data_IF_488308778016
#
_entry.id   IF_488308778016
#
_cell.length_a   1.000
_cell.length_b   1.000
_cell.length_c   1.000
_cell.angle_alpha   90.00
_cell.angle_beta   90.00
_cell.angle_gamma   90.00
#
_symmetry.space_group_name_H-M   'P 1'
#
loop_
_entity.id
_entity.type
_entity.pdbx_description
1 polymer ?
#
# COMPACT_ATOMS: atom_id res chain seq x y z
N UNK A 1 15.86 -41.86 -2.79
CA UNK A 1 15.99 -40.83 -3.17
C UNK A 1 14.85 -39.64 -2.52
N UNK A 2 14.75 -38.90 -1.64
CA UNK A 2 13.43 -37.82 -1.30
C UNK A 2 12.50 -37.28 -1.94
N UNK A 3 11.97 -37.27 -2.10
CA UNK A 3 10.75 -36.26 -2.81
C UNK A 3 11.27 -34.96 -2.51
N UNK A 4 11.66 -34.29 -4.04
CA UNK A 4 12.02 -33.23 -4.77
C UNK A 4 10.51 -32.17 -4.33
N UNK A 5 9.59 -32.71 -4.50
CA UNK A 5 8.25 -31.70 -4.10
C UNK A 5 7.76 -31.64 -2.96
N UNK A 6 8.10 -32.19 -2.14
CA UNK A 6 8.13 -31.83 -0.12
C UNK A 6 9.05 -30.53 0.02
N UNK A 7 9.79 -30.31 -0.88
CA UNK A 7 10.92 -29.06 -0.26
C UNK A 7 10.19 -27.74 -1.02
N UNK A 8 9.70 -27.61 -2.14
CA UNK A 8 9.19 -26.67 -2.98
C UNK A 8 7.49 -26.20 -1.80
N UNK A 9 7.08 -26.94 -0.81
CA UNK A 9 5.89 -26.11 0.00
C UNK A 9 6.24 -24.58 0.89
N UNK A 10 5.16 -24.19 1.42
CA UNK A 10 5.07 -23.28 1.87
C UNK A 10 6.47 -23.75 3.63
N UNK A 11 7.23 -22.74 3.74
CA UNK A 11 7.98 -22.51 4.38
C UNK A 11 7.15 -22.79 6.31
N UNK A 12 7.38 -24.04 7.39
CA UNK A 12 7.02 -23.98 7.89
C UNK A 12 7.55 -24.16 9.59
N UNK A 13 7.88 -23.32 10.04
CA UNK A 13 7.85 -22.81 11.43
C UNK A 13 7.68 -22.80 12.59
N UNK A 14 7.95 -24.08 13.45
CA UNK A 14 7.15 -24.23 14.36
C UNK A 14 7.65 -22.91 15.51
N UNK A 15 6.00 -22.63 16.15
CA UNK A 15 6.57 -21.91 17.21
C UNK A 15 7.59 -22.27 18.02
N UNK A 16 7.83 -20.88 18.73
CA UNK A 16 8.99 -20.73 19.53
C UNK A 16 10.36 -20.75 19.25
N UNK A 17 10.20 -21.11 17.69
CA UNK A 17 11.65 -21.41 16.80
C UNK A 17 12.16 -19.87 17.06
N UNK A 18 13.92 -19.47 17.17
CA UNK A 18 14.40 -18.30 16.60
C UNK A 18 15.04 -18.72 15.43
N UNK A 19 14.67 -17.10 14.85
CA UNK A 19 15.32 -17.08 13.68
C UNK A 19 16.36 -15.96 13.12
N UNK A 20 17.44 -15.94 12.80
CA UNK A 20 18.57 -15.40 12.66
C UNK A 20 19.01 -15.11 14.51
N UNK A 21 19.52 -15.58 15.06
CA UNK A 21 19.16 -15.40 16.81
C UNK A 21 18.70 -14.23 17.37
N UNK A 22 17.55 -14.23 16.86
CA UNK A 22 17.03 -12.81 17.19
C UNK A 22 15.31 -12.49 17.38
N UNK A 23 14.78 -13.52 16.51
CA UNK A 23 13.57 -13.66 16.27
C UNK A 23 12.77 -14.91 16.40
N UNK A 24 12.18 -14.80 17.59
CA UNK A 24 11.12 -15.77 18.08
C UNK A 24 10.07 -15.91 17.31
N UNK A 25 9.60 -16.90 16.85
CA UNK A 25 8.23 -16.89 15.76
C UNK A 25 6.89 -17.17 17.11
N UNK A 26 6.15 -16.37 17.22
CA UNK A 26 4.91 -16.60 17.77
C UNK A 26 4.07 -16.74 17.18
N UNK A 27 3.45 -16.37 16.28
CA UNK A 27 2.48 -17.38 15.48
C UNK A 27 1.95 -17.10 14.04
N UNK A 28 1.22 -17.80 13.23
CA UNK A 28 1.40 -18.41 11.63
C UNK A 28 -0.25 -16.74 11.59
N UNK A 29 0.58 -16.12 10.83
CA UNK A 29 -0.26 -14.93 10.55
C UNK A 29 -1.28 -15.19 8.93
N UNK A 30 -0.43 -15.88 8.33
CA UNK A 30 -1.02 -16.42 6.90
C UNK A 30 0.30 -16.93 6.52
N UNK A 31 -0.42 -17.36 4.85
CA UNK A 31 0.42 -18.67 3.87
C UNK A 31 -0.14 -17.84 2.50
N UNK A 32 0.51 -17.98 1.46
CA UNK A 32 0.33 -17.89 -0.44
C UNK A 32 1.45 -18.27 -1.00
N UNK A 33 0.76 -18.28 -2.18
CA UNK A 33 1.76 -18.47 -3.44
C UNK A 33 3.54 -17.75 -3.02
N UNK A 34 3.00 -17.24 -2.10
CA UNK A 34 5.04 -16.06 -2.15
C UNK A 34 4.95 -16.21 -0.45
N UNK A 35 5.22 -17.41 -0.05
CA UNK A 35 5.64 -18.47 0.94
C UNK A 35 4.78 -17.57 2.07
N UNK A 36 5.29 -17.99 3.40
CA UNK A 36 4.38 -17.83 4.82
C UNK A 36 4.81 -16.62 5.90
N UNK A 37 3.69 -16.32 6.69
CA UNK A 37 4.13 -14.76 7.25
C UNK A 37 3.70 -15.29 8.80
N UNK A 38 4.87 -14.71 9.46
CA UNK A 38 4.80 -15.14 11.17
C UNK A 38 4.52 -13.47 11.67
N UNK A 39 3.78 -14.08 13.09
CA UNK A 39 4.13 -13.04 13.87
C UNK A 39 5.55 -13.36 14.55
N UNK A 40 6.24 -12.68 14.75
CA UNK A 40 7.90 -12.86 15.60
C UNK A 40 8.26 -11.46 17.08
N UNK A 41 8.47 -11.94 17.69
CA UNK A 41 8.69 -11.11 18.61
C UNK A 41 10.43 -11.05 18.93
N UNK A 42 11.02 -9.89 19.00
CA UNK A 42 12.38 -10.02 19.22
C UNK A 42 13.16 -10.41 20.38
N UNK A 43 13.85 -11.02 20.72
CA UNK A 43 14.27 -11.29 21.82
C UNK A 43 14.50 -10.55 23.11
N UNK A 44 15.13 -9.58 22.54
CA UNK A 44 16.20 -8.36 23.56
C UNK A 44 15.11 -7.54 24.19
N UNK A 45 14.12 -6.75 22.74
CA UNK A 45 13.01 -6.03 23.18
C UNK A 45 12.03 -6.09 23.30
N UNK A 46 11.25 -7.60 22.93
CA UNK A 46 10.17 -8.19 22.86
C UNK A 46 9.06 -7.19 21.92
N UNK A 47 9.69 -6.39 21.04
CA UNK A 47 9.16 -5.61 19.99
C UNK A 47 8.32 -7.00 18.84
N UNK A 48 7.16 -6.43 18.61
CA UNK A 48 6.48 -7.02 17.60
C UNK A 48 6.84 -7.07 16.13
N UNK A 49 7.08 -8.05 15.05
CA UNK A 49 7.10 -7.80 14.27
C UNK A 49 6.41 -9.00 12.75
N UNK A 50 6.31 -8.55 11.93
CA UNK A 50 5.63 -9.77 10.81
C UNK A 50 7.17 -10.32 10.50
N UNK A 51 7.11 -11.60 9.83
CA UNK A 51 8.63 -12.04 9.01
C UNK A 51 8.19 -12.99 8.05
N UNK A 52 8.48 -12.21 6.76
CA UNK A 52 8.01 -13.21 5.55
C UNK A 52 9.06 -14.32 5.35
N UNK A 53 8.78 -15.59 4.90
CA UNK A 53 9.67 -16.64 5.16
C UNK A 53 9.17 -17.53 3.60
N UNK A 54 10.36 -17.79 3.08
CA UNK A 54 9.76 -18.21 1.72
C UNK A 54 10.78 -19.44 1.86
N UNK A 55 10.64 -20.73 0.83
CA UNK A 55 11.53 -21.58 0.72
C UNK A 55 12.75 -21.14 -0.27
N UNK A 56 13.73 -21.78 -0.45
CA UNK A 56 14.84 -21.36 -1.42
C UNK A 56 14.64 -22.39 -2.39
N UNK A 57 13.72 -23.27 -2.50
CA UNK A 57 12.98 -24.18 -4.14
C UNK A 57 12.17 -23.83 -4.84
N UNK A 58 11.59 -22.49 -4.61
CA UNK A 58 10.64 -22.15 -5.24
C UNK A 58 11.01 -21.88 -6.92
N UNK A 59 10.38 -22.91 -7.75
CA UNK A 59 9.97 -22.63 -9.23
C UNK A 59 10.30 -21.03 -9.49
N UNK A 60 10.86 -20.47 -10.74
CA UNK A 60 11.31 -19.24 -11.14
C UNK A 60 11.88 -18.25 -10.31
N UNK A 61 12.79 -18.87 -9.10
CA UNK A 61 13.52 -17.40 -8.18
C UNK A 61 12.79 -17.36 -7.35
N UNK A 62 13.75 -16.78 -6.24
CA UNK A 62 12.97 -15.44 -5.02
C UNK A 62 12.21 -14.58 -5.39
N UNK A 63 11.17 -14.38 -5.19
CA UNK A 63 10.15 -13.26 -4.87
C UNK A 63 10.59 -12.21 -3.98
N UNK A 64 11.15 -12.69 -2.73
CA UNK A 64 11.39 -12.63 -1.14
C UNK A 64 12.73 -11.10 -1.53
N UNK A 65 13.46 -11.75 -2.51
CA UNK A 65 14.90 -11.13 -2.79
C UNK A 65 14.57 -9.94 -3.44
N UNK A 66 13.41 -9.27 -4.30
CA UNK A 66 12.88 -8.61 -5.34
C UNK A 66 12.46 -7.69 -4.20
N UNK A 67 11.37 -7.93 -2.84
CA UNK A 67 10.44 -7.25 -2.50
C UNK A 67 11.67 -6.72 -1.47
N UNK A 68 12.51 -7.42 -1.13
CA UNK A 68 14.02 -6.79 0.06
C UNK A 68 14.47 -6.17 -0.94
N UNK A 69 14.63 -5.70 -2.07
CA UNK A 69 15.34 -5.11 -3.09
C UNK A 69 14.71 -3.69 -3.25
N UNK A 70 13.15 -3.79 -3.63
CA UNK A 70 12.27 -2.60 -3.57
C UNK A 70 12.19 -1.99 -2.52
N UNK A 71 12.32 -2.82 -1.21
CA UNK A 71 11.94 -1.69 0.19
C UNK A 71 13.15 -1.05 0.63
N UNK A 72 14.61 -1.52 -0.09
CA UNK A 72 16.02 -1.08 0.28
C UNK A 72 15.64 0.48 -0.40
N UNK A 73 15.49 0.40 -1.81
CA UNK A 73 15.27 1.84 -2.22
C UNK A 73 14.23 2.23 -2.00
N UNK A 74 13.10 1.97 -1.07
CA UNK A 74 12.39 3.29 -0.66
C UNK A 74 13.02 3.41 0.20
N UNK A 75 13.82 3.19 1.35
CA UNK A 75 14.58 3.12 2.18
C UNK A 75 15.07 5.12 2.33
N UNK A 76 14.61 5.77 2.53
CA UNK A 76 15.38 7.47 2.52
C UNK A 76 14.90 7.93 1.69
N UNK A 77 13.61 7.34 1.21
CA UNK A 77 12.46 8.80 0.63
C UNK A 77 11.67 9.18 1.76
N UNK A 78 11.26 10.45 1.56
CA UNK A 78 10.45 11.43 2.67
C UNK A 78 9.33 10.79 2.33
N UNK A 79 8.39 9.96 3.27
CA UNK A 79 7.71 9.69 3.54
C UNK A 79 6.89 10.41 4.02
N UNK A 80 5.17 11.04 3.91
CA UNK A 80 5.11 12.36 4.25
C UNK A 80 4.95 11.65 5.76
N UNK A 81 5.27 12.68 6.91
CA UNK A 81 5.08 12.25 8.02
C UNK A 81 3.95 12.57 8.92
N UNK A 82 2.81 11.80 8.45
CA UNK A 82 1.32 12.35 8.90
C UNK A 82 1.59 11.09 10.41
N UNK A 83 1.43 12.71 11.66
CA UNK A 83 1.63 12.47 13.15
C UNK A 83 0.62 11.76 13.40
N UNK A 84 -0.65 11.53 12.50
CA UNK A 84 -1.64 10.64 13.26
C UNK A 84 -2.10 9.52 12.94
N UNK A 85 -2.63 8.78 13.76
CA UNK A 85 -2.66 7.13 13.80
C UNK A 85 -3.34 6.94 12.55
N UNK A 86 -3.82 8.16 11.99
CA UNK A 86 -4.77 7.85 10.74
C UNK A 86 -3.82 6.78 9.19
N UNK A 87 -2.29 7.69 9.78
CA UNK A 87 -1.90 7.30 7.97
C UNK A 87 -0.90 6.31 8.70
N UNK A 88 -1.11 4.82 9.73
CA UNK A 88 -0.25 4.02 9.23
C UNK A 88 0.24 3.36 8.19
N UNK A 89 -0.61 3.23 7.20
CA UNK A 89 -0.43 2.28 6.28
C UNK A 89 0.50 2.80 5.58
N UNK A 90 0.55 4.57 5.33
CA UNK A 90 1.55 4.86 3.99
C UNK A 90 2.83 5.25 4.72
N UNK A 91 2.20 5.63 6.05
CA UNK A 91 4.01 5.55 7.14
C UNK A 91 4.32 4.50 7.47
N UNK A 92 3.74 3.41 7.65
CA UNK A 92 4.34 2.11 7.34
C UNK A 92 5.23 1.73 6.29
N UNK A 93 4.76 2.09 5.11
CA UNK A 93 5.49 1.76 3.63
C UNK A 93 7.08 2.32 3.61
N UNK A 94 6.72 3.94 4.33
CA UNK A 94 8.45 4.61 4.71
C UNK A 94 9.46 4.13 5.53
N UNK A 95 8.48 4.24 7.14
CA UNK A 95 9.60 3.99 7.76
C UNK A 95 9.35 2.21 8.43
N UNK A 96 9.19 1.45 8.04
CA UNK A 96 9.10 0.27 8.71
C UNK A 96 9.53 -1.08 7.95
N UNK A 97 10.44 -0.49 6.95
CA UNK A 97 11.26 -1.34 5.66
C UNK A 97 12.29 -2.32 6.27
N UNK A 98 11.96 -3.81 5.82
CA UNK A 98 12.91 -4.53 6.47
C UNK A 98 13.95 -4.28 7.48
N UNK A 99 13.49 -4.66 8.43
CA UNK A 99 14.35 -4.47 9.51
C UNK A 99 15.79 -5.12 9.64
N UNK A 100 15.25 -6.16 8.81
CA UNK A 100 16.62 -7.40 8.85
C UNK A 100 15.55 -8.48 7.84
N UNK A 101 17.03 -8.93 6.90
CA UNK A 101 16.53 -9.78 5.84
C UNK A 101 17.86 -11.01 6.15
N UNK A 102 17.83 -12.18 6.24
CA UNK A 102 18.14 -13.47 5.89
C UNK A 102 18.33 -14.84 5.11
N UNK A 103 19.41 -15.26 4.72
CA UNK A 103 19.16 -16.83 4.03
C UNK A 103 19.44 -17.82 5.09
N UNK A 104 18.68 -18.71 4.64
CA UNK A 104 19.18 -20.17 5.76
C UNK A 104 19.27 -21.09 4.27
N UNK A 105 19.94 -22.52 4.75
CA UNK A 105 19.83 -23.59 3.70
C UNK A 105 18.47 -23.71 2.57
N UNK A 106 17.28 -23.90 3.51
CA UNK A 106 16.13 -24.28 3.11
C UNK A 106 14.87 -23.25 2.66
N UNK A 107 15.08 -21.95 3.56
CA UNK A 107 14.42 -20.96 3.28
C UNK A 107 15.57 -19.46 3.27
N UNK A 108 14.84 -18.31 2.92
CA UNK A 108 14.99 -16.83 3.11
C UNK A 108 13.92 -16.18 3.81
N UNK A 109 14.26 -15.19 4.40
CA UNK A 109 13.30 -14.67 5.67
C UNK A 109 13.62 -12.94 5.31
N UNK A 110 12.23 -12.32 5.37
CA UNK A 110 12.46 -11.10 5.95
C UNK A 110 11.75 -10.89 7.22
N UNK A 111 12.19 -9.76 8.21
CA UNK A 111 11.34 -9.30 9.03
C UNK A 111 11.09 -7.68 8.60
N UNK A 112 9.74 -7.40 8.97
CA UNK A 112 9.52 -5.82 8.57
C UNK A 112 8.16 -6.03 9.94
N UNK A 113 7.76 -4.38 9.67
CA UNK A 113 7.06 -4.20 10.32
C UNK A 113 5.16 -4.89 10.17
N UNK A 114 5.07 -5.39 11.83
CA UNK A 114 3.78 -5.87 11.64
C UNK A 114 2.48 -4.54 11.24
N UNK A 115 1.86 -5.13 9.79
CA UNK A 115 0.58 -4.31 10.00
C UNK A 115 -0.43 -5.16 11.00
N UNK A 116 -1.10 -3.68 10.75
CA UNK A 116 -2.75 -4.09 11.23
C UNK A 116 -3.75 -4.76 10.11
N UNK A 117 -5.05 -4.51 10.37
CA UNK A 117 -5.71 -5.54 9.30
C UNK A 117 -5.66 -4.92 8.11
N UNK A 118 -5.97 -6.19 6.73
CA UNK A 118 -5.81 -5.45 5.87
C UNK A 118 -6.98 -4.84 5.21
N UNK A 119 -6.98 -3.84 4.00
CA UNK A 119 -7.91 -3.27 3.82
C UNK A 119 -9.20 -4.08 3.36
N UNK A 120 -8.78 -5.00 2.92
CA UNK A 120 -10.02 -6.49 2.44
C UNK A 120 -10.62 -6.37 3.55
N UNK A 121 -9.91 -6.91 4.90
CA UNK A 121 -10.60 -7.32 6.19
C UNK A 121 -11.64 -6.12 6.11
N UNK A 122 -10.83 -4.89 6.23
CA UNK A 122 -11.92 -4.25 6.62
C UNK A 122 -12.97 -3.51 6.12
N UNK A 123 -13.13 -3.61 4.68
CA UNK A 123 -14.14 -3.29 3.82
C UNK A 123 -15.42 -4.44 3.79
N UNK A 124 -14.71 -6.01 4.25
CA UNK A 124 -15.71 -7.06 4.59
C UNK A 124 -16.85 -6.69 5.85
N UNK A 125 -15.64 -5.96 6.80
CA UNK A 125 -16.26 -5.44 7.62
C UNK A 125 -17.14 -4.24 8.37
N UNK A 126 -17.08 -3.65 7.11
CA UNK A 126 -17.79 -2.41 6.48
C UNK A 126 -18.82 -2.78 5.60
N UNK A 127 -19.38 -3.82 5.45
CA UNK A 127 -20.43 -4.20 4.51
C UNK A 127 -20.22 -3.93 3.38
N UNK A 128 -18.75 -3.90 3.05
CA UNK A 128 -18.24 -4.03 1.64
C UNK A 128 -18.83 -2.55 1.41
N UNK A 129 -18.69 -1.55 1.78
CA UNK A 129 -19.24 0.19 0.96
C UNK A 129 -18.50 0.89 1.84
N UNK A 130 -17.89 1.67 1.56
CA UNK A 130 -16.62 2.52 1.75
C UNK A 130 -17.91 3.86 1.68
N UNK A 131 -17.63 4.99 2.49
CA UNK A 131 -17.88 6.70 2.26
C UNK A 131 -17.10 7.06 1.17
N UNK A 132 -17.35 8.42 0.69
CA UNK A 132 -16.59 8.98 -0.83
C UNK A 132 -15.35 9.83 0.14
N UNK A 133 -15.43 10.03 1.71
CA UNK A 133 -14.57 10.82 2.62
C UNK A 133 -13.22 9.25 2.43
N UNK A 134 -13.81 8.19 3.01
CA UNK A 134 -12.78 7.48 3.16
C UNK A 134 -12.21 6.78 1.44
N UNK A 135 -12.54 6.36 0.49
CA UNK A 135 -12.60 6.20 -0.95
C UNK A 135 -11.21 7.83 -1.40
N UNK A 136 -11.72 8.68 -1.65
CA UNK A 136 -10.55 9.67 -1.87
C UNK A 136 -9.44 10.00 -0.99
N UNK A 137 -9.45 9.66 0.75
CA UNK A 137 -8.70 9.94 0.80
C UNK A 137 -7.49 8.92 1.03
N UNK A 138 -7.93 7.40 0.87
CA UNK A 138 -7.22 6.04 0.46
C UNK A 138 -6.78 6.40 -1.16
N UNK A 139 -7.60 7.21 -2.06
CA UNK A 139 -7.14 7.14 -3.37
C UNK A 139 -6.25 7.92 -3.19
N UNK A 140 -5.95 9.24 -2.73
CA UNK A 140 -4.54 10.27 -2.02
C UNK A 140 -3.01 9.77 -1.78
N UNK A 141 -3.58 8.42 -0.64
CA UNK A 141 -2.36 7.87 -0.50
C UNK A 141 -2.02 6.39 -1.03
N UNK A 142 -2.75 6.35 -2.03
CA UNK A 142 -2.63 4.74 -2.67
C UNK A 142 -1.64 5.25 -3.69
N UNK A 143 -1.98 7.01 -4.30
CA UNK A 143 -1.67 7.38 -5.45
C UNK A 143 -0.22 7.87 -5.46
N UNK A 144 -0.13 8.58 -3.44
CA UNK A 144 1.52 8.76 -3.67
C UNK A 144 2.49 7.56 -3.23
N UNK A 145 2.02 6.56 -2.94
CA UNK A 145 2.24 5.46 -2.30
C UNK A 145 2.85 4.70 -3.66
N UNK A 146 2.49 4.59 -4.78
CA UNK A 146 2.37 4.31 -6.51
C UNK A 146 3.68 5.27 -6.84
N UNK A 147 3.46 6.82 -7.03
CA UNK A 147 4.21 7.64 -7.34
C UNK A 147 5.79 7.39 -6.85
N UNK A 148 5.92 7.24 -5.62
CA UNK A 148 6.82 6.74 -4.99
C UNK A 148 7.79 5.46 -5.38
N UNK A 149 7.06 4.37 -5.37
CA UNK A 149 7.16 3.76 -6.17
C UNK A 149 7.77 3.61 -7.87
N UNK A 150 7.12 4.42 -8.44
CA UNK A 150 7.72 4.37 -9.79
C UNK A 150 8.87 5.46 -9.97
N UNK A 151 9.35 5.98 -9.06
CA UNK A 151 10.34 7.00 -8.53
C UNK A 151 11.70 6.16 -8.38
N UNK A 152 11.11 5.64 -7.70
CA UNK A 152 12.68 4.27 -7.47
C UNK A 152 12.54 3.19 -8.58
N UNK A 153 11.79 3.33 -9.95
CA UNK A 153 12.02 2.46 -10.58
C UNK A 153 11.23 1.10 -10.53
N UNK A 154 10.03 0.90 -9.73
CA UNK A 154 9.54 -0.43 -9.93
C UNK A 154 7.83 0.03 -10.47
N UNK A 155 7.08 -1.00 -10.54
CA UNK A 155 5.68 -1.45 -10.52
C UNK A 155 5.33 -2.35 -9.66
N UNK A 156 3.86 -2.14 -9.28
CA UNK A 156 3.25 -3.02 -8.69
C UNK A 156 2.26 -3.69 -9.51
N UNK A 157 3.01 -4.80 -9.54
CA UNK A 157 2.06 -6.03 -10.81
C UNK A 157 0.47 -6.23 -9.86
N UNK A 158 0.80 -6.19 -8.10
CA UNK A 158 -0.44 -6.42 -7.75
C UNK A 158 -0.52 -5.82 -6.21
N UNK A 159 -1.76 -5.44 -6.10
CA UNK A 159 -2.34 -4.05 -4.89
C UNK A 159 -2.34 -5.31 -3.84
N UNK A 160 -2.60 -6.80 -3.90
CA UNK A 160 -3.13 -7.70 -2.46
C UNK A 160 -1.92 -7.88 -1.69
N UNK A 161 -0.61 -7.85 -2.28
CA UNK A 161 0.42 -8.45 -1.56
C UNK A 161 1.73 -6.98 -1.53
N UNK A 162 2.04 -6.47 -0.81
CA UNK A 162 3.20 -5.72 -1.02
C UNK A 162 4.36 -6.11 -1.59
N UNK A 163 4.50 -5.21 -2.83
CA UNK A 163 5.96 -5.55 -3.51
C UNK A 163 6.47 -6.92 -4.26
N UNK A 164 5.33 -8.02 -3.86
CA UNK A 164 5.61 -9.79 -4.05
C UNK A 164 5.80 -9.91 -5.38
N UNK A 165 5.60 -8.97 -6.84
CA UNK A 165 5.62 -9.13 -7.95
C UNK A 165 5.86 -7.99 -8.58
N UNK A 166 6.65 -7.20 -7.61
CA UNK A 166 7.28 -5.54 -8.76
C UNK A 166 8.59 -5.90 -9.73
N UNK A 167 8.30 -5.24 -10.53
CA UNK A 167 9.15 -4.98 -11.78
C UNK A 167 9.70 -3.96 -11.89
N UNK A 168 11.31 -3.89 -12.13
CA UNK A 168 11.75 -2.58 -12.70
C UNK A 168 11.97 -2.17 -13.76
N UNK A 169 10.96 -0.83 -14.67
CA UNK A 169 10.58 -1.45 -15.95
C UNK A 169 11.93 0.18 -16.13
N UNK A 170 13.04 0.54 -15.51
CA UNK A 170 13.87 1.07 -16.97
C UNK A 170 15.12 -0.09 -16.58
N UNK A 171 15.90 0.40 -17.53
CA UNK A 171 17.45 0.15 -17.31
C UNK A 171 18.24 1.13 -17.08
N UNK A 172 19.35 0.53 -16.88
CA UNK A 172 20.95 1.36 -16.19
C UNK A 172 22.04 0.81 -16.92
N UNK A 173 22.01 1.81 -17.82
CA UNK A 173 23.79 1.78 -18.64
C UNK A 173 24.59 2.67 -18.72
N UNK A 174 25.93 2.79 -18.78
CA UNK A 174 27.01 3.43 -18.76
C UNK A 174 26.35 5.27 -17.97
N UNK A 175 25.77 4.92 -16.95
CA UNK A 175 25.40 6.02 -16.55
C UNK A 175 24.11 6.65 -16.52
N UNK A 176 23.16 6.14 -17.76
CA UNK A 176 21.76 6.47 -18.25
C UNK A 176 20.85 5.84 -17.88
N UNK A 177 19.57 5.95 -17.85
CA UNK A 177 18.38 5.38 -17.20
C UNK A 177 17.70 5.81 -18.27
N UNK A 178 17.10 4.49 -18.87
CA UNK A 178 15.69 4.51 -20.18
C UNK A 178 14.78 3.35 -19.98
N UNK A 179 13.63 3.78 -20.25
CA UNK A 179 12.53 3.13 -19.96
C UNK A 179 12.84 1.21 -20.72
N UNK A 180 12.36 0.32 -20.35
CA UNK A 180 12.71 -0.90 -20.81
C UNK A 180 11.93 -0.52 -22.29
N UNK A 181 12.56 -1.12 -23.26
CA UNK A 181 11.45 -1.66 -24.32
C UNK A 181 10.36 -2.83 -23.80
N UNK A 182 9.00 -2.35 -24.33
CA UNK A 182 7.87 -3.41 -24.10
C UNK A 182 7.78 -4.76 -24.03
N UNK A 183 7.94 -5.59 -23.71
CA UNK A 183 7.74 -7.36 -24.62
C UNK A 183 6.77 -7.61 -24.75
N UNK A 184 6.72 -8.09 -26.04
CA UNK A 184 5.30 -8.82 -26.49
C UNK A 184 4.97 -9.96 -25.69
N UNK A 185 4.18 -10.66 -24.99
CA UNK A 185 3.51 -11.79 -25.18
C UNK A 185 3.90 -12.30 -23.60
N UNK A 186 3.68 -10.91 -22.86
CA UNK A 186 4.41 -11.34 -21.13
C UNK A 186 2.90 -12.44 -20.29
N UNK A 187 3.74 -13.07 -19.29
CA UNK A 187 3.12 -13.98 -18.38
C UNK A 187 2.32 -12.82 -17.71
N UNK A 188 0.83 -13.27 -18.10
CA UNK A 188 -0.21 -12.69 -16.81
C UNK A 188 0.03 -12.82 -15.39
N UNK A 189 0.21 -11.85 -14.71
CA UNK A 189 1.07 -11.20 -13.28
C UNK A 189 -0.31 -10.27 -12.99
N UNK A 190 -0.43 -10.75 -12.09
CA UNK A 190 -1.26 -9.30 -11.22
C UNK A 190 -2.80 -10.47 -10.57
N UNK A 191 -3.54 -9.84 -10.10
CA UNK A 191 -4.71 -10.21 -9.24
C UNK A 191 -6.08 -10.11 -10.15
N UNK A 192 -6.25 -10.93 -10.85
CA UNK A 192 -7.34 -11.20 -12.11
C UNK A 192 -8.19 -9.77 -12.19
N UNK A 193 -8.65 -9.45 -10.58
CA UNK A 193 -9.58 -8.64 -10.56
C UNK A 193 -9.46 -6.89 -10.47
N UNK A 194 -8.13 -6.83 -10.42
CA UNK A 194 -7.52 -5.58 -10.34
C UNK A 194 -6.81 -5.00 -11.36
N UNK A 195 -5.78 -5.85 -12.38
CA UNK A 195 -5.03 -5.78 -13.05
C UNK A 195 -5.77 -4.92 -14.40
N UNK A 196 -4.93 -3.87 -14.85
CA UNK A 196 -6.08 -3.45 -16.08
C UNK A 196 -6.26 -4.12 -17.03
N UNK A 197 -6.65 -3.32 -17.93
CA UNK A 197 -7.49 -4.15 -19.28
C UNK A 197 -6.04 -4.76 -19.75
N UNK A 198 -5.54 -3.92 -19.93
CA UNK A 198 -4.06 -4.30 -20.81
C UNK A 198 -3.31 -5.72 -20.54
N UNK A 199 -3.18 -5.60 -19.17
CA UNK A 199 -2.64 -6.78 -18.88
C UNK A 199 -3.59 -8.31 -19.45
N UNK A 200 -4.52 -8.43 -19.57
CA UNK A 200 -5.26 -9.21 -19.87
C UNK A 200 -5.18 -9.53 -21.96
N UNK A 201 -4.70 -8.62 -22.38
CA UNK A 201 -3.83 -8.49 -24.15
C UNK A 201 -2.65 -9.25 -23.71
N UNK A 202 -1.90 -9.41 -22.48
CA UNK A 202 -0.61 -9.90 -22.46
C UNK A 202 0.31 -8.79 -22.75
N UNK A 203 0.36 -7.46 -22.71
CA UNK A 203 1.47 -6.57 -23.18
C UNK A 203 1.69 -5.94 -22.17
N UNK A 204 3.18 -5.35 -22.11
CA UNK A 204 3.59 -5.28 -21.00
C UNK A 204 3.47 -4.19 -20.25
N UNK A 205 2.98 -3.97 -19.07
CA UNK A 205 2.40 -3.37 -17.81
C UNK A 205 3.59 -2.14 -17.76
N UNK A 206 3.21 -0.90 -17.55
CA UNK A 206 3.50 0.34 -17.12
C UNK A 206 3.07 0.92 -15.86
N UNK A 207 2.99 1.86 -15.89
CA UNK A 207 2.34 2.79 -14.92
C UNK A 207 1.53 3.24 -15.32
N UNK A 208 1.07 3.43 -16.18
CA UNK A 208 -0.41 3.66 -16.23
C UNK A 208 -1.06 2.51 -16.20
N UNK A 209 -0.65 1.20 -15.76
CA UNK A 209 -1.33 -0.02 -15.32
C UNK A 209 -1.92 0.18 -13.94
N UNK A 210 -0.67 0.72 -13.03
CA UNK A 210 -1.10 0.75 -11.46
C UNK A 210 -1.73 1.80 -11.62
N UNK A 211 -1.88 2.56 -12.10
CA UNK A 211 -2.75 3.33 -11.64
C UNK A 211 -4.50 2.94 -11.90
N UNK A 212 -4.52 2.04 -13.42
CA UNK A 212 -5.98 1.89 -13.80
C UNK A 212 -6.22 0.55 -12.57
N UNK A 213 -5.12 -0.08 -11.91
CA UNK A 213 -5.62 -1.04 -10.84
C UNK A 213 -6.17 0.08 -9.46
N UNK A 214 -5.46 1.10 -9.22
CA UNK A 214 -6.06 1.84 -8.12
C UNK A 214 -7.52 2.54 -8.39
N UNK A 215 -7.58 2.91 -9.77
CA UNK A 215 -9.29 3.25 -10.05
C UNK A 215 -10.17 2.33 -9.89
N UNK A 216 -9.84 0.80 -10.30
CA UNK A 216 -10.54 -0.22 -9.90
C UNK A 216 -10.73 -0.33 -8.71
N UNK A 217 -9.69 -0.48 -7.43
CA UNK A 217 -9.74 -0.84 -6.10
C UNK A 217 -10.74 0.50 -5.93
N UNK A 218 -10.83 1.60 -6.13
CA UNK A 218 -11.31 3.27 -6.00
C UNK A 218 -12.73 2.63 -6.17
N UNK A 219 -13.36 2.20 -6.93
CA UNK A 219 -14.77 2.12 -7.71
C UNK A 219 -14.89 1.06 -6.61
N UNK A 220 -14.51 -0.21 -6.49
CA UNK A 220 -15.16 -1.23 -5.46
C UNK A 220 -15.74 -0.78 -4.04
N UNK A 221 -14.80 0.31 -3.76
CA UNK A 221 -14.79 1.02 -2.39
C UNK A 221 -16.19 1.45 -2.28
N UNK A 222 -16.99 1.94 -3.18
CA UNK A 222 -18.62 2.59 -3.47
C UNK A 222 -19.55 1.48 -3.92
N UNK A 223 -19.24 0.33 -4.75
CA UNK A 223 -19.77 -0.47 -5.05
C UNK A 223 -19.70 -1.88 -5.60
N UNK A 224 -19.73 -2.89 -6.07
CA UNK A 224 -19.16 -4.15 -7.06
C UNK A 224 -18.44 -3.37 -7.91
N UNK A 225 -17.54 -4.04 -8.52
CA UNK A 225 -17.10 -4.28 -9.80
C UNK A 225 -17.86 -4.71 -11.21
N UNK A 226 -18.14 -4.29 -12.07
CA UNK A 226 -19.05 -5.26 -13.09
C UNK A 226 -18.97 -6.86 -13.26
N UNK A 227 -17.63 -6.79 -13.01
CA UNK A 227 -17.01 -8.43 -13.44
C UNK A 227 -17.19 -8.96 -11.88
N UNK A 228 -17.23 -8.32 -11.10
CA UNK A 228 -17.03 -9.63 -9.54
C UNK A 228 -17.99 -10.61 -9.60
N UNK A 229 -18.75 -11.33 -9.98
CA UNK A 229 -19.44 -12.45 -10.39
C UNK A 229 -18.44 -13.03 -11.27
N UNK A 230 -17.67 -12.86 -12.36
CA UNK A 230 -16.96 -13.55 -13.09
C UNK A 230 -15.96 -14.17 -12.65
N UNK A 231 -15.48 -15.09 -13.18
CA UNK A 231 -14.83 -15.96 -12.69
C UNK A 231 -13.64 -16.29 -13.64
N UNK A 232 -13.66 -16.36 -15.02
CA UNK A 232 -12.84 -16.89 -16.19
C UNK A 232 -12.16 -15.52 -16.45
N UNK A 233 -11.20 -15.29 -16.46
CA UNK A 233 -9.77 -14.24 -16.51
C UNK A 233 -10.03 -13.73 -18.42
N UNK A 234 -10.81 -14.37 -19.00
CA UNK A 234 -10.95 -13.40 -20.41
C UNK A 234 -12.50 -12.99 -20.48
N UNK A 235 -13.18 -13.92 -20.06
CA UNK A 235 -14.49 -12.57 -19.76
C UNK A 235 -14.43 -11.63 -19.04
N UNK A 236 -13.37 -11.83 -18.16
CA UNK A 236 -13.07 -10.60 -17.01
C UNK A 236 -12.80 -9.23 -18.25
N UNK A 237 -11.61 -9.89 -18.60
CA UNK A 237 -10.66 -8.81 -19.95
C UNK A 237 -12.20 -8.23 -20.86
N UNK A 238 -12.47 -9.14 -21.44
CA UNK A 238 -13.71 -8.73 -22.07
C UNK A 238 -14.51 -7.66 -21.33
N UNK A 239 -15.28 -7.75 -19.77
CA UNK A 239 -15.74 -6.78 -19.29
C UNK A 239 -15.14 -5.36 -18.99
N UNK A 240 -14.12 -5.83 -18.78
CA UNK A 240 -13.36 -4.77 -18.55
C UNK A 240 -12.58 -3.52 -19.87
N UNK A 241 -13.03 -4.17 -20.95
CA UNK A 241 -12.43 -3.40 -22.34
C UNK A 241 -14.10 -2.77 -22.65
N UNK A 242 -15.43 -3.66 -22.26
CA UNK A 242 -16.87 -3.23 -22.96
C UNK A 242 -17.43 -2.21 -21.67
N UNK A 243 -16.70 -1.96 -20.28
CA UNK A 243 -17.15 -1.09 -19.32
C UNK A 243 -16.79 0.24 -19.94
N UNK A 244 -18.09 1.08 -19.29
CA UNK A 244 -17.41 2.26 -19.95
C UNK A 244 -16.92 3.26 -18.70
N UNK A 245 -16.23 4.66 -18.63
CA UNK A 245 -16.08 4.81 -17.88
C UNK A 245 -17.09 5.17 -16.72
N UNK A 246 -18.05 5.63 -17.06
CA UNK A 246 -19.22 6.18 -16.24
C UNK A 246 -20.16 4.77 -15.73
N UNK A 247 -20.22 4.17 -16.18
CA UNK A 247 -20.51 2.54 -15.58
C UNK A 247 -19.20 1.99 -14.48
N UNK A 248 -18.11 2.24 -14.66
CA UNK A 248 -17.37 1.70 -13.47
C UNK A 248 -17.31 2.53 -12.45
N UNK A 249 -17.54 4.16 -12.67
CA UNK A 249 -17.73 5.08 -12.00
C UNK A 249 -18.73 5.49 -11.26
N UNK A 250 -20.01 4.71 -11.40
CA UNK A 250 -21.35 5.02 -11.26
C UNK A 250 -21.81 5.63 -9.86
N UNK A 251 -21.08 4.74 -8.72
CA UNK A 251 -20.81 5.23 -7.08
C UNK A 251 -20.00 6.45 -6.63
N UNK A 252 -19.01 6.54 -7.71
CA UNK A 252 -18.12 7.81 -7.66
C UNK A 252 -18.14 8.92 -7.57
N UNK A 253 -17.64 9.95 -7.00
CA UNK A 253 -17.65 11.02 -7.77
C UNK A 253 -17.62 11.69 -8.79
N UNK A 254 -18.10 12.26 -9.59
CA UNK A 254 -17.96 12.27 -11.15
C UNK A 254 -16.79 13.00 -11.51
N UNK A 255 -16.05 13.82 -10.53
CA UNK A 255 -14.99 14.46 -10.76
C UNK A 255 -13.69 13.35 -11.10
N UNK A 256 -13.94 11.87 -10.61
CA UNK A 256 -12.66 11.05 -11.22
C UNK A 256 -12.79 10.16 -12.78
N UNK A 257 -13.76 10.79 -13.42
CA UNK A 257 -13.90 10.47 -14.41
C UNK A 257 -13.12 11.33 -15.28
N UNK A 258 -12.32 12.41 -14.94
CA UNK A 258 -11.39 13.24 -15.34
C UNK A 258 -9.72 12.32 -15.10
N UNK A 259 -10.14 11.46 -14.27
CA UNK A 259 -8.59 10.33 -13.96
C UNK A 259 -8.95 9.59 -15.01
N UNK A 260 -9.63 9.16 -15.73
CA UNK A 260 -9.89 7.58 -16.65
C UNK A 260 -9.27 8.39 -17.87
N UNK A 261 -10.49 9.61 -18.14
CA UNK A 261 -9.78 10.16 -19.10
C UNK A 261 -8.70 10.63 -19.43
N UNK A 262 -8.08 11.26 -18.70
CA UNK A 262 -6.24 11.22 -18.38
C UNK A 262 -5.66 9.66 -18.79
N UNK A 263 -5.86 8.69 -18.45
CA UNK A 263 -5.18 7.33 -18.12
C UNK A 263 -5.43 7.06 -19.54
N UNK A 264 -6.69 6.94 -20.15
CA UNK A 264 -6.85 6.32 -21.22
C UNK A 264 -5.73 7.31 -22.30
N UNK A 265 -5.13 8.04 -21.95
CA UNK A 265 -4.65 9.42 -23.13
C UNK A 265 -3.10 8.71 -23.10
N UNK A 266 -2.62 8.09 -22.09
CA UNK A 266 -1.42 7.37 -21.95
C UNK A 266 -0.98 6.09 -22.31
N UNK A 267 0.27 5.76 -22.91
CA UNK A 267 0.74 4.55 -23.46
C UNK A 267 1.79 4.50 -22.45
N UNK A 268 2.65 3.43 -22.51
CA UNK A 268 3.57 2.66 -22.05
C UNK A 268 4.47 3.20 -21.17
N UNK A 269 5.49 4.55 -22.30
CA UNK A 269 6.31 4.95 -22.13
C UNK A 269 5.79 6.37 -21.49
N UNK A 270 5.01 6.64 -21.62
CA UNK A 270 4.28 8.43 -21.08
C UNK A 270 4.32 8.17 -19.74
N UNK A 271 4.93 9.37 -19.30
CA UNK A 271 4.98 9.89 -17.53
C UNK A 271 3.25 9.98 -17.41
N UNK A 272 2.88 9.40 -16.35
CA UNK A 272 1.64 9.70 -15.62
C UNK A 272 1.59 11.29 -15.00
N UNK A 273 0.55 11.84 -15.38
CA UNK A 273 0.42 13.40 -14.89
C UNK A 273 -0.41 12.63 -13.40
N UNK A 274 0.76 12.78 -12.47
CA UNK A 274 0.31 12.27 -11.04
C UNK A 274 -0.23 13.60 -10.05
N UNK A 275 0.47 15.08 -10.30
CA UNK A 275 -0.17 16.36 -9.68
C UNK A 275 -1.03 16.41 -10.23
N UNK A 276 -1.82 15.72 -11.89
CA UNK A 276 -3.09 16.09 -12.05
C UNK A 276 -4.44 15.39 -11.54
N UNK A 277 -3.89 14.22 -11.42
CA UNK A 277 -4.79 13.01 -10.62
C UNK A 277 -4.65 13.63 -8.38
N UNK A 278 -3.68 14.36 -8.44
CA UNK A 278 -3.76 14.74 -7.11
C UNK A 278 -4.80 15.90 -6.68
N UNK A 279 -4.36 16.70 -7.57
CA UNK A 279 -5.27 17.74 -7.96
C UNK A 279 -6.93 17.64 -7.89
N UNK A 280 -7.29 16.73 -8.63
CA UNK A 280 -8.46 16.19 -8.96
C UNK A 280 -9.13 15.47 -7.47
N UNK A 281 -8.28 14.60 -7.34
CA UNK A 281 -8.44 14.00 -6.19
C UNK A 281 -8.64 15.02 -4.40
N UNK A 282 -7.81 16.19 -4.24
CA UNK A 282 -7.73 16.95 -3.75
C UNK A 282 -8.89 17.94 -3.71
N UNK A 283 -9.28 17.92 -4.98
CA UNK A 283 -10.79 19.61 -4.97
C UNK A 283 -12.18 18.24 -4.80
N UNK A 284 -11.87 17.18 -5.11
CA UNK A 284 -13.25 16.21 -4.90
C UNK A 284 -12.90 16.43 -3.30
N UNK A 285 -12.65 16.01 -2.75
CA UNK A 285 -12.23 16.39 -1.33
C UNK A 285 -12.66 16.61 -0.63
N UNK A 286 -12.08 18.62 -1.18
CA UNK A 286 -12.42 19.91 -0.33
C UNK A 286 -14.14 20.17 -0.84
N UNK A 287 -14.57 20.17 -2.26
CA UNK A 287 -15.67 20.31 -2.76
C UNK A 287 -17.22 19.58 -1.43
N UNK A 288 -16.34 18.55 -1.18
CA UNK A 288 -17.35 17.27 -0.29
C UNK A 288 -17.13 17.74 1.31
N UNK A 289 -17.07 18.81 1.49
CA UNK A 289 -16.30 19.24 2.87
C UNK A 289 -15.64 18.08 3.84
N UNK A 290 -14.71 17.32 3.01
CA UNK A 290 -13.92 16.04 3.92
C UNK A 290 -12.64 16.89 3.82
N UNK A 291 -12.45 16.30 5.53
CA UNK A 291 -10.95 16.75 6.19
C UNK A 291 -10.01 15.56 5.80
N UNK A 292 -8.86 15.56 5.65
CA UNK A 292 -7.91 14.58 5.97
C UNK A 292 -7.45 13.77 7.19
N UNK A 293 -8.15 14.41 8.20
CA UNK A 293 -8.26 14.16 9.54
C UNK A 293 -8.94 13.12 10.15
N UNK A 294 -10.42 12.87 9.03
CA UNK A 294 -11.78 12.84 9.25
C UNK A 294 -11.70 11.38 9.90
N UNK A 295 -12.31 10.60 10.74
CA UNK A 295 -12.39 9.43 11.24
C UNK A 295 -12.34 8.10 9.58
N UNK A 296 -12.24 7.36 9.24
CA UNK A 296 -12.35 6.31 8.70
C UNK A 296 -13.31 5.29 8.85
N UNK A 297 -14.61 4.88 7.58
CA UNK A 297 -15.40 4.09 8.22
C UNK A 297 -15.40 2.96 9.17
N UNK A 298 -14.13 2.33 9.23
CA UNK A 298 -13.88 1.12 10.18
C UNK A 298 -13.44 1.79 11.54
N UNK A 299 -13.30 3.14 11.74
CA UNK A 299 -12.76 3.81 13.18
C UNK A 299 -14.18 4.25 13.81
N UNK A 300 -15.24 4.56 12.86
CA UNK A 300 -16.81 5.35 13.28
C UNK A 300 -17.55 3.75 13.21
N UNK A 301 -17.01 2.54 13.05
CA UNK A 301 -17.93 1.46 13.25
C UNK A 301 -17.31 0.61 14.39
N UNK A 302 -16.27 1.24 15.28
CA UNK A 302 -15.12 0.72 16.44
C UNK A 302 -14.60 -0.51 15.45
N UNK A 303 -14.33 -0.88 14.61
CA UNK A 303 -13.63 -2.60 14.14
C UNK A 303 -12.37 -2.27 14.52
N UNK A 304 -11.92 -3.18 15.17
CA UNK A 304 -10.59 -3.41 15.92
C UNK A 304 -9.57 -3.96 14.33
N UNK A 305 -8.88 -2.84 14.69
CA UNK A 305 -7.32 -2.67 13.73
C UNK A 305 -6.23 -3.79 13.98
N UNK A 306 -6.57 -4.43 15.20
CA UNK A 306 -5.00 -5.38 15.51
C UNK A 306 -5.09 -6.17 14.56
N UNK A 307 -3.59 -6.71 14.35
CA UNK A 307 -3.17 -7.86 13.48
C UNK A 307 -2.98 -9.22 14.69
N UNK A 308 -4.07 -9.97 14.18
CA UNK A 308 -4.43 -11.48 15.18
C UNK A 308 -5.69 -11.28 16.01
N UNK A 309 -6.33 -12.38 15.69
CA UNK A 309 -7.21 -12.61 17.09
C UNK A 309 -6.45 -13.80 17.36
N UNK A 310 -5.69 -13.36 18.81
CA UNK A 310 -5.56 -14.47 19.94
C UNK A 310 -7.03 -14.46 20.32
N UNK A 311 -7.50 -15.77 19.99
CA UNK A 311 -8.74 -16.52 20.73
C UNK A 311 -7.84 -16.81 22.22
N UNK A 312 -8.07 -15.85 23.33
CA UNK A 312 -7.79 -15.90 24.42
C UNK A 312 -8.50 -16.10 25.20
N UNK A 313 -8.82 -17.19 26.17
CA UNK A 313 -10.34 -17.31 26.68
C UNK A 313 -10.28 -16.74 27.74
N UNK A 314 -11.35 -15.86 27.52
CA UNK A 314 -11.35 -15.07 28.86
C UNK A 314 -11.86 -15.77 30.33
N UNK A 315 -10.83 -15.50 30.62
CA UNK A 315 -11.27 -15.92 32.48
C UNK A 315 -10.27 -15.32 33.30
N UNK A 316 -10.98 -14.46 34.28
CA UNK A 316 -10.31 -13.72 35.23
C UNK A 316 -10.32 -12.17 35.40
N UNK A 317 -10.58 -11.49 35.62
CA UNK A 317 -11.16 -10.92 36.70
C UNK A 317 -10.58 -9.64 36.73
N UNK A 318 -12.09 -8.95 37.50
CA UNK A 318 -12.25 -7.40 37.52
C UNK A 318 -10.53 -7.16 38.54
N UNK A 319 -10.24 -6.02 38.56
CA UNK A 319 -9.42 -5.24 39.81
C UNK A 319 -9.27 -4.29 39.47
N UNK A 320 -10.18 -3.16 40.05
CA UNK A 320 -10.01 -1.92 40.16
C UNK A 320 -8.92 -0.45 39.96
N UNK A 321 -9.85 0.12 39.16
CA UNK A 321 -9.25 1.91 39.25
C UNK A 321 -8.93 2.50 40.17
N UNK A 322 -7.66 2.79 39.71
CA UNK A 322 -6.97 4.25 40.61
C UNK A 322 -6.78 5.44 39.73
N UNK A 323 -7.44 6.36 40.06
CA UNK A 323 -6.84 7.89 39.70
C UNK A 323 -5.75 7.97 40.24
N UNK A 324 -5.20 8.81 39.51
CA UNK A 324 -4.35 9.79 40.27
C UNK A 324 -3.64 11.15 39.25
N UNK A 325 -4.14 12.21 39.66
CA UNK A 325 -4.16 13.41 38.88
C UNK A 325 -2.27 13.63 38.92
N UNK A 326 -2.16 14.64 38.53
CA UNK A 326 -0.53 15.54 38.34
C UNK A 326 -0.75 16.38 37.24
N UNK A 327 -1.27 17.52 37.56
CA UNK A 327 -0.37 18.59 36.29
C UNK A 327 0.47 18.48 36.92
N UNK A 328 1.41 19.33 35.55
CA UNK A 328 3.24 20.07 35.29
C UNK A 328 2.75 21.26 34.59
N UNK A 329 2.42 22.19 34.95
CA UNK A 329 2.76 23.57 34.52
C UNK A 329 4.53 23.92 33.46
N UNK A 330 4.04 24.08 32.31
CA UNK A 330 5.15 24.56 31.61
C UNK A 330 5.35 25.99 31.40
N UNK A 331 5.78 27.05 31.73
CA UNK A 331 5.93 28.33 31.50
C UNK A 331 6.34 28.95 30.09
N UNK A 332 5.17 29.75 29.49
CA UNK A 332 5.12 30.71 28.41
C UNK A 332 6.94 31.28 28.44
N UNK A 333 7.17 31.71 27.25
CA UNK A 333 8.11 32.43 26.94
C UNK A 333 8.33 32.74 25.74
N UNK A 334 8.25 34.24 25.60
CA UNK A 334 7.19 35.42 25.06
C UNK A 334 8.58 35.78 23.90
N UNK A 335 8.46 35.54 22.73
CA UNK A 335 9.73 36.31 21.72
C UNK A 335 9.13 37.12 20.51
N UNK A 336 9.26 38.54 20.91
CA UNK A 336 9.02 39.14 19.97
C UNK A 336 8.58 39.29 18.54
N UNK A 337 7.34 40.11 18.48
CA UNK A 337 6.94 40.31 16.66
C UNK A 337 8.07 41.97 16.02
N UNK A 338 8.62 40.98 14.60
CA UNK A 338 8.66 41.86 13.82
C UNK A 338 8.32 42.07 12.61
N UNK A 339 7.53 43.11 12.43
CA UNK A 339 6.33 43.44 11.10
C UNK A 339 7.35 43.46 10.00
N UNK A 340 6.71 42.88 9.18
CA UNK A 340 6.73 43.16 7.39
C UNK A 340 5.06 42.29 7.41
N UNK A 341 5.41 43.97 6.62
CA UNK A 341 3.77 43.75 5.69
C UNK A 341 3.91 43.24 4.47
N UNK A 342 2.98 42.88 3.74
CA UNK A 342 2.64 42.64 2.18
C UNK A 342 3.28 41.53 1.76
N UNK A 343 2.26 40.21 1.57
CA UNK A 343 1.81 39.30 0.42
C UNK A 343 0.31 39.42 0.98
N UNK A 344 -0.24 38.59 -0.32
CA UNK A 344 -1.41 38.49 -0.33
C UNK A 344 -1.29 36.80 0.33
N UNK A 345 -2.46 36.65 1.50
CA UNK A 345 -3.07 35.74 1.81
C UNK A 345 -3.82 34.87 0.95
N UNK A 346 -2.94 33.62 0.62
CA UNK A 346 -3.61 32.51 0.30
C UNK A 346 -4.12 31.96 1.82
N UNK A 347 -5.27 31.66 1.72
CA UNK A 347 -6.23 31.20 3.00
C UNK A 347 -5.01 29.89 3.35
N UNK A 348 -4.25 29.73 4.89
CA UNK A 348 -3.78 28.36 5.11
C UNK A 348 -4.77 27.75 5.77
N UNK A 349 -5.07 26.57 5.36
CA UNK A 349 -5.89 25.59 5.60
C UNK A 349 -5.31 24.81 7.12
N UNK A 350 -5.71 24.76 7.88
CA UNK A 350 -5.66 24.19 9.46
C UNK A 350 -4.42 23.34 8.58
N UNK A 351 -3.24 22.80 9.89
CA UNK A 351 -2.70 21.89 10.15
C UNK A 351 -3.87 20.53 10.11
N UNK A 352 -3.34 19.15 9.27
CA UNK A 352 -4.33 18.09 9.58
C UNK A 352 -5.80 17.74 8.66
N UNK A 353 -6.37 19.18 7.75
CA UNK A 353 -7.38 19.49 7.00
C UNK A 353 -6.77 18.54 5.47
N UNK A 354 -5.24 19.08 4.68
CA UNK A 354 -4.60 18.64 3.97
C UNK A 354 -4.42 17.20 3.99
N UNK A 355 -3.64 16.40 3.12
CA UNK A 355 -2.71 14.94 3.04
C UNK A 355 -1.38 16.00 3.42
N UNK A 356 -0.68 15.44 3.97
CA UNK A 356 0.80 15.62 4.44
C UNK A 356 1.61 15.41 3.28
N UNK A 357 1.26 15.57 2.11
CA UNK A 357 2.50 15.43 0.48
C UNK A 357 1.26 16.64 -0.02
N UNK A 358 1.86 17.25 -0.92
CA UNK A 358 1.60 18.32 -1.57
C UNK A 358 1.75 18.05 -3.30
N UNK A 359 1.00 19.02 -4.05
CA UNK A 359 1.22 19.38 -5.57
C UNK A 359 2.91 19.05 -6.04
N UNK A 360 3.72 19.62 -5.26
CA UNK A 360 5.09 19.25 -5.77
C UNK A 360 5.65 18.06 -5.24
N UNK A 361 5.23 17.71 -4.85
CA UNK A 361 5.88 15.95 -4.20
C UNK A 361 5.61 15.19 -5.51
N UNK A 362 4.15 15.55 -6.21
CA UNK A 362 3.41 14.94 -6.91
C UNK A 362 4.25 15.14 -7.96
N UNK A 363 4.88 16.27 -8.53
CA UNK A 363 5.39 16.94 -9.68
C UNK A 363 6.58 16.67 -10.04
N UNK A 364 7.32 16.47 -8.82
CA UNK A 364 8.68 15.97 -8.87
C UNK A 364 8.60 14.74 -9.77
N UNK A 365 10.01 14.71 -10.69
CA UNK A 365 10.25 13.71 -11.51
C UNK A 365 11.59 13.91 -11.35
N UNK A 366 12.20 12.27 -10.62
CA UNK A 366 13.63 12.11 -10.41
C UNK A 366 14.21 11.64 -11.39
N UNK A 367 13.58 10.68 -12.47
CA UNK A 367 14.16 10.24 -14.01
C UNK A 367 14.25 11.17 -14.68
N UNK A 368 13.58 12.01 -15.38
CA UNK A 368 13.60 12.89 -16.07
C UNK A 368 12.63 12.44 -17.10
N UNK A 369 11.70 11.23 -17.28
CA UNK A 369 10.95 10.82 -18.02
C UNK A 369 9.58 10.50 -17.59
#
# INVERSE_FOLDING_TARGET
MPHLDEEAGPVELPLGKVVGKRWKVVDKLGEGGCGAVYLVEELKTQARAAMKAESNFVAGGSVLKLEVQVLKRMRGRKWASCSTHQCRWVNSIGRSITQFSGKKDRYSYMVMTLFGASLSKLFKECRRSFSVSTQIRLGLQILYGLKQLHEVTFLSITFSSLFSLSREYVLRSGGKVEIRRPRDNTLFRGTTKYCSANTHTRAEQGRPDDLWSMVYLMAEMRGPLPWDQLRDKHEIGATKNKTTDEQLLEHSPPELLKITAHLRSLDYFKRPNYKLIFDILLATMLSNNIKYSDPFDWEIRGVSVSAGKNKVNKKVSRIATVSEDKSVDVKTMEIPSTDNKDQKTSEEVPLGERPPFTAQDMEKNELGF
#
